data_IF_890920425003
#
_entry.id   IF_890920425003
#
_cell.length_a   1.000
_cell.length_b   1.000
_cell.length_c   1.000
_cell.angle_alpha   90.00
_cell.angle_beta   90.00
_cell.angle_gamma   90.00
#
_symmetry.space_group_name_H-M   'P 1'
#
loop_
_entity.id
_entity.type
_entity.pdbx_description
1 polymer ?
#
# COMPACT_ATOMS: atom_id res chain seq x y z
N UNK A 1 15.29 17.16 0.02
CA UNK A 1 13.92 17.35 0.81
C UNK A 1 13.59 16.32 0.53
N UNK A 2 13.24 15.36 2.03
CA UNK A 2 12.43 14.11 2.02
C UNK A 2 11.27 14.61 1.82
N UNK A 3 10.58 13.78 1.23
CA UNK A 3 9.34 13.51 0.71
C UNK A 3 8.53 12.85 1.91
N UNK A 4 7.28 13.91 2.42
CA UNK A 4 7.13 13.36 3.75
C UNK A 4 5.36 13.54 3.24
N UNK A 5 4.87 12.63 3.44
CA UNK A 5 3.29 12.68 3.63
C UNK A 5 2.50 12.96 5.03
N UNK A 6 1.58 13.58 4.43
CA UNK A 6 0.39 14.32 5.55
C UNK A 6 -0.86 13.82 5.15
N UNK A 7 -1.36 13.33 6.40
CA UNK A 7 -2.59 13.35 5.84
C UNK A 7 -3.59 14.83 5.62
N UNK A 8 -4.47 14.36 4.53
CA UNK A 8 -5.63 15.25 4.31
C UNK A 8 -7.01 15.62 3.95
N UNK A 9 -7.01 14.02 4.23
CA UNK A 9 -8.32 13.49 4.95
C UNK A 9 -8.81 12.26 5.47
N UNK A 10 -9.63 12.11 6.54
CA UNK A 10 -9.51 10.56 7.40
C UNK A 10 -11.24 10.91 7.06
N UNK A 11 -11.78 9.44 7.05
CA UNK A 11 -13.44 9.17 6.80
C UNK A 11 -12.78 7.61 8.05
N UNK A 12 -14.05 6.89 8.08
CA UNK A 12 -13.98 6.11 8.29
C UNK A 12 -13.50 4.61 7.88
N UNK A 13 -13.84 4.74 6.74
CA UNK A 13 -13.10 3.34 6.26
C UNK A 13 -12.15 3.40 5.25
N UNK A 14 -11.38 5.05 5.57
CA UNK A 14 -10.09 5.58 4.27
C UNK A 14 -9.39 6.95 4.88
N UNK A 15 -8.13 6.57 4.70
CA UNK A 15 -7.50 7.79 5.07
C UNK A 15 -6.81 7.82 3.67
N UNK A 16 -6.43 9.51 3.37
CA UNK A 16 -5.90 10.35 2.38
C UNK A 16 -4.44 11.16 2.54
N UNK A 17 -3.61 10.48 2.30
CA UNK A 17 -2.43 11.13 2.17
C UNK A 17 -1.78 11.81 1.00
N UNK A 18 -0.94 12.72 1.46
CA UNK A 18 -0.77 13.97 0.17
C UNK A 18 0.91 14.57 0.68
N UNK A 19 1.86 14.20 -0.40
CA UNK A 19 3.32 14.64 -0.50
C UNK A 19 3.05 16.10 -1.81
N UNK A 20 4.41 16.33 -2.13
CA UNK A 20 4.66 17.23 -2.81
C UNK A 20 4.19 16.84 -4.43
N UNK A 21 4.49 15.51 -4.70
CA UNK A 21 4.33 14.75 -6.14
C UNK A 21 3.10 13.67 -5.87
N UNK A 22 2.78 13.38 -4.86
CA UNK A 22 1.50 12.10 -4.99
C UNK A 22 0.95 12.06 -4.08
N UNK A 23 -0.66 11.60 -4.48
CA UNK A 23 -1.74 11.39 -3.65
C UNK A 23 -1.98 9.88 -3.48
N UNK A 24 -2.05 9.43 -2.46
CA UNK A 24 -1.76 8.39 -2.05
C UNK A 24 -3.67 8.18 -0.68
N UNK A 25 -3.99 7.10 -1.44
CA UNK A 25 -5.69 6.56 -0.68
C UNK A 25 -5.30 5.37 -0.06
N UNK A 26 -5.31 4.92 1.29
CA UNK A 26 -5.65 3.88 1.77
C UNK A 26 -7.39 3.56 2.06
N UNK A 27 -7.79 2.53 1.54
CA UNK A 27 -9.01 2.49 1.98
C UNK A 27 -9.56 1.01 2.64
N UNK A 28 -10.06 0.47 3.93
CA UNK A 28 -10.29 -0.97 4.12
C UNK A 28 -11.17 -1.24 3.22
N UNK A 29 -10.85 -2.91 3.07
CA UNK A 29 -11.43 -3.80 2.20
C UNK A 29 -11.51 -4.76 3.21
N UNK A 30 -12.78 -5.43 2.51
CA UNK A 30 -13.07 -6.76 3.31
C UNK A 30 -12.40 -8.15 2.83
N UNK A 31 -11.56 -8.39 3.18
CA UNK A 31 -10.73 -9.32 2.73
C UNK A 31 -8.85 -9.11 3.85
N UNK A 32 -8.22 -10.91 3.62
CA UNK A 32 -6.91 -11.07 4.58
C UNK A 32 -6.07 -11.61 3.70
N UNK A 33 -5.12 -11.04 4.24
CA UNK A 33 -3.94 -11.49 3.27
C UNK A 33 -3.49 -13.04 4.77
N UNK A 34 -2.99 -14.10 4.00
CA UNK A 34 -2.59 -15.50 4.74
C UNK A 34 -0.99 -14.87 4.96
N UNK A 35 0.05 -15.09 6.51
CA UNK A 35 1.14 -14.73 6.84
C UNK A 35 1.51 -16.44 7.12
N UNK A 36 2.51 -17.28 6.49
CA UNK A 36 2.95 -18.49 7.36
C UNK A 36 4.46 -17.94 7.92
N UNK A 37 4.61 -19.03 8.85
CA UNK A 37 5.94 -18.94 9.26
C UNK A 37 7.23 -18.61 8.83
N UNK A 38 7.53 -18.42 7.76
CA UNK A 38 8.26 -18.13 6.79
C UNK A 38 8.06 -16.53 6.61
N UNK A 39 7.24 -15.83 6.33
CA UNK A 39 6.83 -14.57 6.41
C UNK A 39 6.37 -14.27 5.06
N UNK A 40 6.05 -15.13 4.76
CA UNK A 40 5.43 -15.14 2.76
C UNK A 40 4.31 -14.54 3.24
N UNK A 41 3.48 -13.41 2.52
CA UNK A 41 2.09 -13.21 2.49
C UNK A 41 1.69 -13.49 1.12
N UNK A 42 0.77 -14.55 1.10
CA UNK A 42 -0.37 -14.77 0.47
C UNK A 42 -1.44 -14.51 -0.10
N UNK A 43 -2.06 -13.99 -1.20
CA UNK A 43 -3.27 -13.46 -1.00
C UNK A 43 -4.28 -15.07 -0.72
N UNK A 44 -5.53 -14.25 0.37
CA UNK A 44 -6.37 -15.55 0.35
C UNK A 44 -7.13 -15.77 -1.03
N UNK A 45 -6.97 -16.45 -1.81
CA UNK A 45 -8.13 -17.36 -3.00
C UNK A 45 -8.47 -18.49 -2.62
N UNK A 46 -7.77 -19.30 -1.53
CA UNK A 46 -7.76 -20.67 -1.95
C UNK A 46 -8.20 -20.94 0.08
N UNK A 47 -9.11 -22.23 0.27
CA UNK A 47 -8.61 -22.76 1.44
C UNK A 47 -7.96 -23.72 2.00
N UNK A 48 -6.93 -22.56 2.50
CA UNK A 48 -5.83 -24.02 2.93
C UNK A 48 -6.18 -24.12 3.89
N UNK A 49 -6.18 -25.33 4.44
CA UNK A 49 -6.61 -26.15 6.01
C UNK A 49 -5.59 -25.28 7.10
N UNK A 50 -4.18 -25.24 6.75
CA UNK A 50 -3.35 -25.35 7.97
C UNK A 50 -3.18 -23.87 8.93
N UNK A 51 -3.48 -24.46 10.06
CA UNK A 51 -3.60 -24.10 11.22
C UNK A 51 -2.00 -22.97 11.66
N UNK A 52 -1.17 -23.04 10.49
CA UNK A 52 0.06 -22.17 11.20
C UNK A 52 -0.12 -21.15 10.37
N UNK A 53 -1.04 -20.54 9.53
CA UNK A 53 -1.90 -19.17 8.79
C UNK A 53 -2.05 -17.93 9.96
N UNK A 54 -2.07 -16.65 9.97
CA UNK A 54 -1.94 -15.64 10.41
C UNK A 54 -3.07 -14.85 9.36
N UNK A 55 -3.68 -14.33 9.84
CA UNK A 55 -4.78 -13.79 8.58
C UNK A 55 -4.68 -12.46 9.23
N UNK A 56 -3.94 -11.08 8.43
CA UNK A 56 -3.85 -10.14 8.21
C UNK A 56 -4.86 -9.11 7.47
N UNK A 57 -5.18 -8.11 7.82
CA UNK A 57 -6.15 -7.10 7.23
C UNK A 57 -5.76 -6.44 6.22
N UNK A 58 -6.03 -6.94 5.02
CA UNK A 58 -5.78 -5.92 4.03
C UNK A 58 -6.48 -4.86 3.52
N UNK A 59 -5.60 -3.92 2.79
CA UNK A 59 -6.35 -2.42 2.59
C UNK A 59 -6.10 -2.58 1.29
N UNK A 60 -6.95 -1.38 0.21
CA UNK A 60 -6.41 -0.97 -0.74
C UNK A 60 -6.02 0.18 -0.87
N UNK A 61 -4.76 0.28 -1.63
CA UNK A 61 -3.35 1.33 -1.77
C UNK A 61 -4.09 1.83 -3.35
N UNK A 62 -4.07 2.95 -3.21
CA UNK A 62 -4.42 4.21 -4.97
C UNK A 62 -3.45 5.28 -4.33
N UNK A 63 -2.19 5.30 -5.50
CA UNK A 63 -1.39 6.00 -5.59
C UNK A 63 -1.50 6.74 -6.82
N UNK A 64 -1.56 8.39 -6.58
CA UNK A 64 -1.85 9.16 -8.15
C UNK A 64 -0.40 10.13 -7.71
N UNK A 65 0.57 9.46 -9.24
CA UNK A 65 1.04 10.83 -9.36
C UNK A 65 0.86 12.54 -10.08
N UNK A 66 0.68 13.31 -9.12
CA UNK A 66 0.17 14.76 -9.34
C UNK A 66 0.45 15.37 -10.73
N UNK A 67 1.75 15.16 -11.00
CA UNK A 67 2.32 15.96 -12.62
C UNK A 67 2.04 15.22 -13.65
N UNK A 68 1.57 13.55 -13.83
CA UNK A 68 1.62 13.12 -15.00
C UNK A 68 -0.05 12.76 -14.75
N UNK A 69 -0.96 12.80 -13.34
CA UNK A 69 -2.46 12.41 -13.34
C UNK A 69 -2.20 10.72 -13.43
N UNK A 70 -1.44 9.79 -13.40
CA UNK A 70 -1.64 8.77 -13.88
C UNK A 70 -2.07 7.69 -12.46
N UNK A 71 -2.52 6.70 -12.52
CA UNK A 71 -2.67 6.41 -10.78
C UNK A 71 -2.33 4.76 -10.64
N UNK A 72 -2.78 3.97 -9.64
CA UNK A 72 -2.50 2.67 -10.05
C UNK A 72 -3.23 2.25 -8.61
N UNK A 73 -3.46 0.88 -8.52
CA UNK A 73 -3.99 0.38 -7.13
C UNK A 73 -3.59 -0.90 -6.55
N UNK A 74 -3.30 -0.98 -5.29
CA UNK A 74 -2.71 -2.35 -4.76
C UNK A 74 -3.13 -3.00 -3.92
N UNK A 75 -3.32 -4.26 -3.19
CA UNK A 75 -3.72 -4.81 -2.14
C UNK A 75 -2.60 -4.64 -1.36
N UNK A 76 -2.39 -3.99 0.05
CA UNK A 76 -1.57 -4.00 0.70
C UNK A 76 -1.71 -5.33 2.02
N UNK A 77 -0.71 -5.55 2.52
CA UNK A 77 -1.05 -6.89 3.64
C UNK A 77 -0.26 -6.44 4.73
N UNK A 78 0.44 -4.51 4.47
CA UNK A 78 0.98 -4.18 5.81
C UNK A 78 0.06 -3.14 6.30
N UNK A 79 -1.31 -3.28 6.27
CA UNK A 79 -2.21 -2.13 6.03
C UNK A 79 -2.23 -0.94 6.24
N UNK A 80 -2.15 0.27 7.56
CA UNK A 80 -2.24 1.61 7.21
C UNK A 80 -0.66 2.01 7.36
N UNK A 81 0.32 0.81 7.45
CA UNK A 81 1.40 1.06 7.98
C UNK A 81 2.52 1.16 6.38
N UNK A 82 1.75 0.66 5.26
CA UNK A 82 2.07 1.15 3.66
C UNK A 82 2.66 2.14 3.66
N UNK A 83 2.65 3.32 4.37
CA UNK A 83 2.89 4.98 4.11
C UNK A 83 4.40 4.57 4.18
N UNK A 84 4.61 4.32 5.29
CA UNK A 84 5.85 4.59 5.93
C UNK A 84 7.11 3.49 4.55
N UNK A 85 6.82 2.55 4.25
CA UNK A 85 7.55 2.31 2.67
C UNK A 85 7.16 2.84 1.72
N UNK A 86 6.23 3.17 1.83
CA UNK A 86 6.17 4.18 0.46
C UNK A 86 7.25 5.67 0.96
N UNK A 87 7.20 6.05 1.65
CA UNK A 87 7.90 7.21 2.38
C UNK A 87 9.74 6.42 1.99
N UNK A 88 9.74 5.88 2.13
CA UNK A 88 10.95 4.84 1.87
C UNK A 88 11.58 4.75 0.48
N UNK A 89 10.40 4.37 -0.06
CA UNK A 89 10.53 4.18 -1.40
C UNK A 89 11.58 5.42 -2.18
N UNK A 90 10.46 6.84 -1.77
CA UNK A 90 10.30 7.85 -2.65
C UNK A 90 11.97 8.54 -1.87
N UNK A 91 12.07 8.24 -0.89
CA UNK A 91 13.61 8.87 0.29
C UNK A 91 14.81 8.12 -0.47
N UNK A 92 14.10 7.09 -0.67
CA UNK A 92 15.69 6.15 -0.79
C UNK A 92 15.94 5.05 -2.08
N UNK A 93 14.93 5.08 -3.34
CA UNK A 93 15.55 4.58 -4.19
C UNK A 93 14.34 3.59 -4.37
N UNK A 94 13.29 3.47 -4.78
CA UNK A 94 12.00 2.62 -5.04
C UNK A 94 12.16 1.27 -5.40
N UNK A 95 11.96 0.79 -4.46
CA UNK A 95 12.48 -0.61 -3.99
C UNK A 95 11.61 -2.02 -3.76
N UNK A 96 10.47 -1.52 -3.01
CA UNK A 96 9.53 -2.69 -2.71
C UNK A 96 8.14 -2.24 -3.70
N UNK A 97 8.01 -0.74 -4.00
CA UNK A 97 6.78 -0.30 -5.06
C UNK A 97 7.40 0.23 -6.20
N UNK A 98 8.91 -0.44 -6.74
CA UNK A 98 9.27 -0.22 -7.90
C UNK A 98 8.00 -0.08 -9.03
N UNK A 99 7.78 -1.17 -9.35
CA UNK A 99 6.27 -1.30 -10.25
C UNK A 99 5.29 -0.61 -10.02
N UNK A 100 4.91 -0.13 -9.17
CA UNK A 100 4.11 0.72 -8.79
C UNK A 100 4.45 2.22 -9.74
N UNK A 101 5.90 2.57 -9.14
CA UNK A 101 6.09 4.19 -9.77
C UNK A 101 6.44 3.81 -11.25
N UNK A 102 7.05 2.94 -11.94
CA UNK A 102 7.36 2.78 -13.37
C UNK A 102 5.97 3.03 -13.95
N UNK A 103 4.54 2.88 -13.43
CA UNK A 103 3.68 2.92 -14.10
C UNK A 103 2.92 4.67 -14.30
N UNK A 104 3.60 5.21 -12.86
CA UNK A 104 2.81 6.28 -13.03
C UNK A 104 3.62 7.77 -13.01
N UNK A 105 4.79 7.59 -13.19
CA UNK A 105 6.09 8.11 -13.21
C UNK A 105 6.74 8.29 -14.62
N UNK A 106 6.23 7.57 -15.42
CA UNK A 106 6.04 7.47 -16.75
C UNK A 106 5.06 8.80 -17.65
#
# INVERSE_FOLDING_TARGET
MKDKFKIVKENKKSLVYESNLYVIKISDIDGFFIKNRYSRYLELEEDDDNSDYRFVKAVNMKITNKLTGKNTQKRCYQGYGVIKEIENDINSGKKVFTNIFDKIDK
#
